data_IF_982860180456
#
_entry.id   IF_982860180456
#
_cell.length_a   1.000
_cell.length_b   1.000
_cell.length_c   1.000
_cell.angle_alpha   90.00
_cell.angle_beta   90.00
_cell.angle_gamma   90.00
#
_symmetry.space_group_name_H-M   'P 1'
#
loop_
_entity.id
_entity.type
_entity.pdbx_description
1 polymer ?
#
# COMPACT_ATOMS: atom_id res chain seq x y z
N UNK A 1 -3.83 -71.73 14.72
CA UNK A 1 -3.43 -70.66 15.69
C UNK A 1 -1.96 -70.09 14.61
N UNK A 2 -1.20 -70.80 14.22
CA UNK A 2 0.05 -69.88 13.49
C UNK A 2 -0.29 -68.92 13.19
N UNK A 3 -1.38 -68.60 12.25
CA UNK A 3 -1.44 -67.45 10.96
C UNK A 3 -2.05 -66.34 11.98
N UNK A 4 -2.67 -66.06 13.14
CA UNK A 4 -3.23 -65.10 13.45
C UNK A 4 -1.70 -64.46 14.48
N UNK A 5 -0.68 -65.06 14.55
CA UNK A 5 0.16 -64.02 15.60
C UNK A 5 0.85 -63.68 14.01
N UNK A 6 0.77 -63.96 12.83
CA UNK A 6 1.64 -63.38 11.81
C UNK A 6 0.94 -61.95 11.24
N UNK A 7 -0.14 -62.00 11.59
CA UNK A 7 -1.27 -60.72 11.47
C UNK A 7 -0.91 -59.59 12.58
N UNK A 8 -0.84 -59.93 14.20
CA UNK A 8 -0.36 -59.20 15.10
C UNK A 8 0.69 -58.82 14.64
N UNK A 9 1.99 -59.13 14.34
CA UNK A 9 3.18 -58.65 13.88
C UNK A 9 3.32 -57.66 12.53
N UNK A 10 2.45 -57.79 12.33
CA UNK A 10 2.61 -56.83 10.58
C UNK A 10 1.69 -55.63 11.27
N UNK A 11 0.50 -55.86 11.71
CA UNK A 11 0.25 -54.69 12.86
C UNK A 11 0.80 -53.90 13.46
N UNK A 12 1.71 -54.29 14.34
CA UNK A 12 2.33 -53.88 14.73
C UNK A 12 3.53 -53.12 13.71
N UNK A 13 4.20 -53.42 12.59
CA UNK A 13 5.12 -52.47 12.14
C UNK A 13 4.28 -51.51 11.30
N UNK A 14 2.87 -51.23 11.22
CA UNK A 14 2.27 -50.14 10.67
C UNK A 14 2.66 -48.98 11.30
N UNK A 15 2.48 -49.17 12.54
CA UNK A 15 2.35 -48.17 13.69
C UNK A 15 3.45 -47.15 13.39
N UNK A 16 4.37 -46.56 12.77
CA UNK A 16 5.46 -45.91 12.45
C UNK A 16 5.34 -44.99 11.05
N UNK A 17 3.90 -44.63 10.85
CA UNK A 17 3.58 -43.97 9.87
C UNK A 17 3.99 -42.42 10.64
N UNK A 18 4.54 -42.06 10.67
CA UNK A 18 4.22 -40.16 11.42
C UNK A 18 4.65 -39.48 9.66
N UNK A 19 3.20 -39.09 9.24
CA UNK A 19 2.87 -38.44 7.83
C UNK A 19 2.97 -37.13 7.83
N UNK A 20 2.88 -36.68 9.17
CA UNK A 20 2.76 -35.45 8.95
C UNK A 20 4.26 -34.42 9.77
N UNK A 21 5.16 -34.16 8.99
CA UNK A 21 5.93 -32.65 8.83
C UNK A 21 5.12 -31.60 8.51
N UNK A 22 4.13 -30.93 10.01
CA UNK A 22 3.94 -29.39 9.52
C UNK A 22 4.76 -28.82 9.33
N UNK A 23 5.66 -28.39 8.38
CA UNK A 23 6.18 -27.47 7.88
C UNK A 23 5.56 -26.32 8.85
N UNK A 24 6.74 -26.01 9.65
CA UNK A 24 6.32 -25.01 10.16
C UNK A 24 5.92 -23.56 10.06
N UNK A 25 4.68 -23.43 10.36
CA UNK A 25 3.70 -21.86 9.54
C UNK A 25 4.21 -21.05 9.97
N UNK A 26 5.58 -20.42 9.77
CA UNK A 26 6.30 -19.27 10.93
C UNK A 26 5.63 -18.45 10.75
N UNK A 27 4.70 -18.41 11.74
CA UNK A 27 3.93 -17.09 12.32
C UNK A 27 4.70 -16.25 13.02
N UNK A 28 5.59 -15.15 12.45
CA UNK A 28 6.18 -14.30 13.04
C UNK A 28 5.57 -12.95 13.61
N UNK A 29 5.56 -12.10 14.44
CA UNK A 29 5.26 -11.12 15.32
C UNK A 29 6.32 -9.90 14.73
N UNK A 30 5.58 -9.20 13.90
CA UNK A 30 6.34 -7.86 13.27
C UNK A 30 5.85 -6.56 14.28
N UNK A 31 6.35 -5.80 14.73
CA UNK A 31 6.25 -5.13 15.42
C UNK A 31 7.39 -3.49 15.27
N UNK A 32 6.62 -2.33 14.90
CA UNK A 32 7.53 -1.46 14.65
C UNK A 32 6.89 0.03 15.03
N UNK A 33 7.71 0.90 14.25
CA UNK A 33 6.89 2.42 14.45
C UNK A 33 6.65 3.04 12.91
N UNK A 34 5.40 3.85 12.54
CA UNK A 34 5.11 4.32 11.80
C UNK A 34 5.67 5.86 11.83
N UNK A 35 6.29 6.63 10.74
CA UNK A 35 7.04 7.92 10.91
C UNK A 35 6.78 8.55 9.77
N UNK A 36 6.93 9.86 10.23
CA UNK A 36 6.86 10.90 8.67
C UNK A 36 8.30 11.12 7.88
N UNK A 37 8.42 10.77 6.86
CA UNK A 37 9.61 11.27 5.88
C UNK A 37 10.49 12.48 6.63
N UNK A 38 9.99 13.54 6.61
CA UNK A 38 10.51 14.43 6.86
C UNK A 38 10.73 14.76 8.22
N UNK A 39 10.02 14.48 9.32
CA UNK A 39 9.67 15.49 10.20
C UNK A 39 9.79 14.39 11.51
N UNK A 40 9.99 12.94 11.10
CA UNK A 40 10.07 11.63 11.96
C UNK A 40 9.50 12.00 12.98
N UNK A 41 7.83 12.54 12.90
CA UNK A 41 6.53 12.75 13.51
C UNK A 41 6.33 11.66 13.45
N UNK A 42 5.51 10.75 14.35
CA UNK A 42 5.08 9.38 14.62
C UNK A 42 3.53 9.69 13.60
N UNK A 43 3.15 8.67 12.99
CA UNK A 43 1.66 8.84 12.37
C UNK A 43 0.51 7.69 13.05
N UNK A 44 -0.37 8.81 13.86
CA UNK A 44 -0.93 7.87 14.38
C UNK A 44 -2.05 7.04 13.34
N UNK A 45 -2.86 6.25 13.72
CA UNK A 45 -4.41 5.80 13.13
C UNK A 45 -3.62 5.20 11.33
N UNK A 46 -2.84 5.14 11.26
CA UNK A 46 -2.06 4.61 9.77
C UNK A 46 -2.77 2.79 9.66
N UNK A 47 -3.26 2.35 8.56
CA UNK A 47 -3.67 1.29 8.29
C UNK A 47 -2.38 0.70 7.50
N UNK A 48 -2.04 -0.71 8.57
CA UNK A 48 -0.73 -1.66 8.15
C UNK A 48 -2.16 -3.10 7.69
N UNK A 49 -1.69 -3.66 6.38
CA UNK A 49 -2.49 -4.52 5.99
C UNK A 49 -1.65 -5.35 5.33
N UNK A 50 -1.71 -6.72 5.75
CA UNK A 50 -1.06 -7.78 5.04
C UNK A 50 -2.15 -8.07 4.17
N UNK A 51 -1.61 -7.70 2.60
CA UNK A 51 -2.45 -7.95 0.88
C UNK A 51 -2.22 -9.73 0.75
N UNK A 52 -1.28 -10.33 1.45
CA UNK A 52 -1.40 -11.56 1.30
C UNK A 52 -2.36 -12.46 1.84
N UNK A 53 -2.70 -12.20 3.05
CA UNK A 53 -3.50 -12.91 4.16
C UNK A 53 -5.15 -12.01 3.78
N UNK A 54 -4.89 -10.89 4.07
CA UNK A 54 -6.37 -9.48 4.42
C UNK A 54 -6.15 -9.53 5.63
N UNK A 55 -5.67 -9.57 6.69
CA UNK A 55 -5.20 -9.03 7.79
C UNK A 55 -4.57 -8.10 8.02
N UNK A 56 -4.79 -7.31 8.71
CA UNK A 56 -4.48 -5.98 9.26
C UNK A 56 -4.38 -5.55 10.41
N UNK A 57 -3.64 -4.20 11.11
CA UNK A 57 -4.04 -3.65 12.15
C UNK A 57 -3.80 -2.12 11.86
N UNK A 58 -4.00 -1.24 12.99
CA UNK A 58 -3.66 0.17 13.10
C UNK A 58 -3.01 0.17 13.85
N UNK A 59 -1.69 1.63 13.76
CA UNK A 59 -1.19 1.86 14.44
C UNK A 59 -1.55 2.89 15.65
N UNK A 60 -1.22 2.99 16.85
CA UNK A 60 -1.77 3.66 18.00
C UNK A 60 -0.75 5.16 18.04
N UNK A 61 -1.28 5.57 19.04
CA UNK A 61 -1.23 7.22 19.30
C UNK A 61 0.13 7.64 19.37
N UNK A 62 1.13 6.95 19.27
CA UNK A 62 2.72 7.28 19.05
C UNK A 62 3.23 6.56 17.73
N UNK A 63 2.44 6.20 17.12
CA UNK A 63 2.63 5.15 15.71
C UNK A 63 3.21 4.17 15.75
N UNK A 64 3.35 3.63 17.36
CA UNK A 64 3.79 1.83 17.36
C UNK A 64 2.47 1.03 16.51
N UNK A 65 3.13 -0.44 16.19
CA UNK A 65 1.98 -1.21 15.57
C UNK A 65 2.77 -2.29 15.80
N UNK A 66 1.74 -3.72 15.54
CA UNK A 66 1.86 -4.84 15.35
C UNK A 66 1.16 -5.88 14.83
N UNK A 67 1.86 -6.90 14.03
CA UNK A 67 1.13 -7.78 13.20
C UNK A 67 1.63 -8.65 13.45
N UNK A 68 0.66 -10.11 13.09
CA UNK A 68 1.48 -11.40 12.99
C UNK A 68 1.74 -11.83 11.12
N UNK A 69 2.79 -12.09 10.93
CA UNK A 69 3.28 -12.06 9.27
C UNK A 69 3.99 -13.26 9.36
N UNK A 70 4.00 -13.82 7.74
CA UNK A 70 4.74 -14.74 7.63
C UNK A 70 6.03 -14.16 6.35
N UNK A 71 6.78 -15.21 6.11
CA UNK A 71 8.15 -14.58 5.61
C UNK A 71 7.13 -14.66 3.88
N UNK A 72 7.87 -13.46 2.95
CA UNK A 72 7.22 -13.87 1.69
C UNK A 72 5.92 -13.20 1.90
N UNK A 73 5.59 -12.41 3.07
CA UNK A 73 4.36 -11.39 3.35
C UNK A 73 4.65 -9.95 2.73
N UNK A 74 3.61 -9.51 1.66
CA UNK A 74 3.61 -7.89 1.39
C UNK A 74 2.74 -7.02 2.35
N UNK A 75 3.19 -6.37 3.07
CA UNK A 75 2.24 -5.19 3.65
C UNK A 75 2.33 -4.11 3.28
N UNK A 76 1.26 -3.51 3.05
CA UNK A 76 0.79 -2.36 2.64
C UNK A 76 0.55 -1.25 4.07
N UNK A 77 1.18 -0.17 4.07
CA UNK A 77 1.04 1.29 5.14
C UNK A 77 0.23 2.02 4.00
N UNK A 78 -0.65 2.87 5.01
CA UNK A 78 -1.73 3.70 4.05
C UNK A 78 -1.63 4.82 5.23
N UNK A 79 -2.13 5.96 4.92
CA UNK A 79 -2.64 7.22 5.92
C UNK A 79 -3.21 7.79 5.43
N UNK A 80 -4.54 8.86 5.34
CA UNK A 80 -4.88 9.91 4.99
C UNK A 80 -3.53 10.62 4.86
N UNK A 81 -3.46 11.59 3.67
CA UNK A 81 -2.69 12.86 3.54
C UNK A 81 -1.11 12.31 3.35
N UNK A 82 -0.87 10.79 3.06
CA UNK A 82 0.19 10.36 2.89
C UNK A 82 0.30 9.07 1.48
N UNK A 83 1.37 8.92 0.67
CA UNK A 83 1.27 8.11 -0.28
C UNK A 83 1.72 6.72 0.79
N UNK A 84 1.11 5.68 -0.14
CA UNK A 84 1.26 4.41 -0.10
C UNK A 84 2.76 3.60 0.32
N UNK A 85 2.91 3.04 1.63
CA UNK A 85 4.19 2.52 1.56
C UNK A 85 4.22 0.81 1.25
N UNK A 86 4.82 0.32 0.44
CA UNK A 86 4.89 -1.06 0.31
C UNK A 86 6.40 -1.46 0.82
N UNK A 87 6.10 -2.75 1.88
CA UNK A 87 6.72 -3.64 2.06
C UNK A 87 6.88 -5.31 2.46
N UNK A 88 7.90 -5.71 1.60
CA UNK A 88 8.16 -7.19 1.84
C UNK A 88 8.96 -7.39 2.70
N UNK A 89 8.42 -8.50 3.41
CA UNK A 89 8.57 -9.18 4.59
C UNK A 89 9.53 -10.23 4.03
N UNK A 90 10.85 -10.29 4.42
CA UNK A 90 11.96 -11.18 4.56
C UNK A 90 12.73 -11.85 6.21
N UNK A 91 12.74 -12.74 6.25
CA UNK A 91 13.66 -13.45 7.58
C UNK A 91 14.91 -12.74 8.18
N UNK A 92 15.41 -11.59 7.29
CA UNK A 92 16.02 -10.86 7.67
C UNK A 92 15.89 -9.60 8.12
N UNK A 93 14.18 -8.85 8.07
CA UNK A 93 13.74 -7.58 8.30
C UNK A 93 13.53 -7.81 9.54
N UNK A 94 13.12 -9.26 10.32
CA UNK A 94 11.93 -9.51 11.37
C UNK A 94 12.83 -9.59 12.86
N UNK A 95 13.24 -7.73 12.56
CA UNK A 95 14.08 -7.55 13.70
C UNK A 95 12.87 -7.03 14.39
N UNK A 96 13.04 -6.42 16.30
CA UNK A 96 11.96 -5.99 16.61
C UNK A 96 12.05 -4.76 16.04
N UNK A 97 11.73 -3.70 16.44
CA UNK A 97 11.20 -2.29 16.67
C UNK A 97 11.52 -1.73 14.79
N UNK A 98 11.40 -1.86 14.03
CA UNK A 98 11.13 -1.39 12.36
C UNK A 98 10.68 -0.18 12.17
N UNK A 99 11.50 0.75 12.25
CA UNK A 99 11.31 2.03 11.47
C UNK A 99 10.29 2.03 10.28
N UNK A 100 9.51 2.19 9.92
CA UNK A 100 8.37 2.77 8.30
C UNK A 100 8.48 4.17 8.09
N UNK A 101 8.62 4.54 7.29
CA UNK A 101 8.43 5.61 6.93
C UNK A 101 7.25 5.96 5.61
N UNK A 102 6.53 6.99 6.36
CA UNK A 102 5.72 7.38 4.84
C UNK A 102 5.82 9.07 4.47
N UNK A 103 6.10 9.02 2.97
CA UNK A 103 5.72 10.53 2.65
C UNK A 103 4.33 10.92 2.38
N UNK A 104 4.51 12.16 2.93
CA UNK A 104 3.03 13.32 2.77
C UNK A 104 2.83 13.22 1.37
N UNK A 105 1.47 13.39 1.11
CA UNK A 105 0.86 13.63 -0.28
C UNK A 105 0.31 14.78 -0.30
N UNK A 106 1.09 15.95 -0.31
CA UNK A 106 1.12 16.70 -0.25
C UNK A 106 1.60 17.72 -1.53
N UNK A 107 0.31 18.34 -2.61
CA UNK A 107 0.91 18.87 -3.59
C UNK A 107 1.39 20.70 -2.76
N UNK A 108 2.39 21.04 -3.05
CA UNK A 108 2.51 22.44 -2.84
C UNK A 108 2.20 23.06 -3.94
N UNK A 109 0.67 24.01 -3.63
CA UNK A 109 0.39 24.70 -4.53
C UNK A 109 1.04 26.23 -4.27
N UNK A 110 1.90 26.46 -5.57
CA UNK A 110 2.29 27.99 -5.31
C UNK A 110 1.22 29.25 -5.05
N UNK A 111 1.56 30.23 -4.44
CA UNK A 111 1.03 31.39 -3.91
C UNK A 111 -0.53 31.79 -5.38
N UNK A 112 -1.43 31.67 -5.65
CA UNK A 112 -2.20 32.35 -7.22
C UNK A 112 -2.71 33.86 -6.11
N UNK A 113 -1.66 34.54 -7.18
CA UNK A 113 -1.96 35.97 -7.25
C UNK A 113 -3.19 36.21 -7.70
N UNK A 114 -4.56 36.84 -7.60
CA UNK A 114 -5.86 36.54 -8.24
C UNK A 114 -5.96 38.17 -7.96
N UNK A 115 -6.02 39.16 -8.99
CA UNK A 115 -6.05 40.82 -9.37
C UNK A 115 -7.54 40.77 -9.64
N UNK A 116 -8.03 41.96 -9.27
CA UNK A 116 -9.29 42.39 -9.90
C UNK A 116 -9.61 42.56 -11.20
N UNK A 117 -10.05 42.67 -11.91
CA UNK A 117 -10.47 42.94 -13.09
C UNK A 117 -10.59 44.36 -13.16
N UNK A 118 -9.78 45.33 -14.12
CA UNK A 118 -9.96 46.72 -14.22
C UNK A 118 -11.22 47.09 -14.86
N UNK A 119 -12.12 48.17 -14.83
CA UNK A 119 -13.16 48.42 -15.23
C UNK A 119 -13.33 48.57 -16.70
N UNK A 120 -14.75 48.04 -16.98
CA UNK A 120 -14.75 47.81 -18.17
C UNK A 120 -14.62 48.75 -19.77
N UNK A 121 -14.76 50.18 -19.56
CA UNK A 121 -13.51 51.30 -19.89
C UNK A 121 -11.77 50.80 -20.58
N UNK A 122 -11.47 50.00 -19.59
CA UNK A 122 -10.57 50.10 -19.84
C UNK A 122 -9.82 47.97 -19.97
N UNK A 123 -10.75 47.11 -19.90
CA UNK A 123 -10.49 46.21 -20.48
C UNK A 123 -10.02 45.92 -21.78
N UNK A 124 -10.36 46.31 -23.01
CA UNK A 124 -9.86 46.20 -24.05
C UNK A 124 -8.52 46.64 -24.18
N UNK A 125 -7.90 47.50 -23.20
CA UNK A 125 -6.29 48.03 -23.39
C UNK A 125 -5.34 46.73 -22.72
N UNK A 126 -6.35 46.68 -21.40
CA UNK A 126 -5.60 45.51 -20.61
C UNK A 126 -5.72 44.00 -21.42
N UNK A 127 -6.88 44.05 -22.11
CA UNK A 127 -6.97 42.58 -22.49
C UNK A 127 -5.59 42.08 -23.89
N UNK A 128 -5.75 43.36 -24.61
CA UNK A 128 -4.51 43.18 -25.82
C UNK A 128 -3.19 43.05 -25.63
N UNK A 129 -3.02 44.00 -24.18
CA UNK A 129 -1.54 44.40 -23.70
C UNK A 129 -1.26 43.03 -22.49
N UNK A 130 -2.17 42.60 -22.24
CA UNK A 130 -1.83 41.14 -21.48
C UNK A 130 -1.03 40.05 -22.18
N UNK A 131 0.11 40.09 -21.54
CA UNK A 131 0.92 38.75 -22.47
C UNK A 131 0.44 37.67 -21.37
N UNK A 132 0.09 36.97 -22.37
CA UNK A 132 -0.19 35.04 -21.39
C UNK A 132 1.37 34.73 -21.43
N UNK A 133 1.49 34.33 -20.11
CA UNK A 133 2.44 33.44 -19.46
C UNK A 133 3.06 32.79 -20.57
N UNK A 134 3.98 32.32 -21.16
CA UNK A 134 4.66 31.39 -21.45
C UNK A 134 4.16 30.40 -20.80
N UNK A 135 3.26 29.05 -21.39
CA UNK A 135 2.95 28.01 -20.64
C UNK A 135 4.19 27.26 -20.57
N UNK A 136 4.33 27.32 -19.36
CA UNK A 136 5.45 26.19 -19.39
C UNK A 136 4.39 24.76 -18.98
N UNK A 137 4.56 24.57 -19.84
CA UNK A 137 3.81 22.87 -19.52
C UNK A 137 4.46 21.82 -18.37
N UNK A 138 4.23 22.09 -17.34
CA UNK A 138 4.27 21.40 -16.12
C UNK A 138 4.85 20.04 -16.88
N UNK A 139 5.97 19.76 -16.15
CA UNK A 139 6.76 18.36 -16.38
C UNK A 139 5.76 17.65 -15.44
N UNK A 140 4.68 17.62 -16.35
CA UNK A 140 3.89 15.85 -15.85
C UNK A 140 4.63 15.11 -17.12
N UNK A 141 5.40 14.27 -15.96
CA UNK A 141 6.40 13.34 -15.74
C UNK A 141 5.96 12.69 -16.10
N UNK A 142 5.11 11.92 -17.48
CA UNK A 142 4.21 11.27 -18.31
C UNK A 142 5.00 9.53 -18.31
N UNK A 143 5.79 9.74 -17.86
CA UNK A 143 6.87 8.95 -17.52
C UNK A 143 6.23 8.09 -16.49
N UNK A 144 6.42 8.49 -15.37
CA UNK A 144 5.76 8.58 -14.21
C UNK A 144 4.13 8.07 -13.64
N UNK A 145 3.35 8.74 -14.69
CA UNK A 145 1.89 8.13 -15.17
C UNK A 145 1.34 7.09 -15.73
N UNK A 146 2.45 7.40 -16.95
CA UNK A 146 2.72 5.77 -18.08
C UNK A 146 2.95 4.78 -17.58
N UNK A 147 3.92 4.91 -16.94
CA UNK A 147 4.76 3.77 -15.74
C UNK A 147 3.33 3.36 -14.60
N UNK A 148 2.44 4.14 -14.09
CA UNK A 148 1.45 3.28 -13.41
C UNK A 148 0.19 2.49 -14.57
N UNK A 149 0.59 1.33 -14.49
CA UNK A 149 -0.30 0.25 -15.81
C UNK A 149 -1.65 0.83 -15.65
N UNK A 150 -2.27 1.82 -16.62
CA UNK A 150 -3.49 2.18 -16.83
C UNK A 150 -4.32 1.34 -17.32
N UNK A 151 -4.04 -0.14 -18.00
CA UNK A 151 -4.59 -2.02 -18.47
C UNK A 151 -4.92 -2.04 -16.64
N UNK A 152 -4.71 -2.32 -15.54
CA UNK A 152 -5.19 -2.61 -14.59
C UNK A 152 -6.72 -1.71 -13.86
N UNK A 153 -7.19 -2.10 -14.42
CA UNK A 153 -9.36 -2.05 -14.38
C UNK A 153 -9.32 -3.07 -13.04
N UNK A 154 -9.58 -2.08 -11.63
CA UNK A 154 -10.04 -3.38 -10.61
C UNK A 154 -11.06 -4.16 -11.52
N UNK A 155 -10.94 -4.89 -10.91
CA UNK A 155 -12.24 -6.43 -11.87
C UNK A 155 -13.37 -6.28 -11.24
N UNK A 156 -13.49 -5.14 -10.05
CA UNK A 156 -14.89 -4.60 -9.45
C UNK A 156 -14.82 -3.18 -10.19
N UNK A 157 -15.42 -2.99 -11.50
CA UNK A 157 -16.42 -1.74 -11.93
C UNK A 157 -16.68 -2.12 -12.64
N UNK A 158 -18.57 -1.88 -12.00
CA UNK A 158 -19.93 -1.63 -12.49
C UNK A 158 -19.83 -1.08 -13.79
N UNK A 159 -19.58 -1.79 -14.74
CA UNK A 159 -19.54 -1.47 -16.00
C UNK A 159 -20.73 0.05 -16.30
N UNK A 160 -20.88 0.70 -16.31
CA UNK A 160 -22.32 1.86 -16.66
C UNK A 160 -21.59 2.00 -18.24
N UNK A 161 -22.78 1.46 -19.29
CA UNK A 161 -22.84 1.37 -20.24
C UNK A 161 -23.40 2.79 -20.80
N UNK A 162 -23.10 3.32 -21.45
CA UNK A 162 -23.59 4.73 -21.74
C UNK A 162 -24.51 4.12 -22.67
N UNK A 163 -25.48 5.33 -23.56
CA UNK A 163 -26.36 4.99 -24.48
C UNK A 163 -25.93 4.42 -25.14
N UNK A 164 -26.39 3.47 -26.04
CA UNK A 164 -26.15 2.81 -27.49
C UNK A 164 -26.99 4.12 -28.60
N UNK A 165 -26.19 4.57 -29.40
CA UNK A 165 -26.82 5.56 -30.54
C UNK A 165 -27.37 4.55 -31.48
N UNK A 166 -28.64 4.06 -31.65
CA UNK A 166 -29.70 4.31 -32.29
C UNK A 166 -28.87 4.55 -34.07
#
# INVERSE_FOLDING_TARGET
>A
MKNLTVIFFVLFWAGKLSAQEAVPDSLYFFSGYTVNAIDSSAIPNSHIINLSKGTGTVSSVDGSFALRVRNMDTLKFSCVGFHDSFLFINSSLLRPDLIITLKRDTILMDELRVSPLPPRRFFRYVFLETRIPKKEEPDLNLQFMLGRDLAKVPETSIRFTGPAQL
#
